data_IF_060375035680
#
_entry.id   IF_060375035680
#
_cell.length_a   1.000
_cell.length_b   1.000
_cell.length_c   1.000
_cell.angle_alpha   90.00
_cell.angle_beta   90.00
_cell.angle_gamma   90.00
#
_symmetry.space_group_name_H-M   'P 1'
#
loop_
_entity.id
_entity.type
_entity.pdbx_description
1 polymer ?
#
# COMPACT_ATOMS: atom_id res chain seq x y z
N UNK A 1 8.75 -9.05 -9.68
CA UNK A 1 9.96 -7.61 -10.18
C UNK A 1 11.46 -7.75 -9.56
N UNK A 2 11.09 -8.10 -8.26
CA UNK A 2 12.92 -7.94 -7.64
C UNK A 2 13.58 -8.72 -8.38
N UNK A 3 13.74 -9.64 -8.82
CA UNK A 3 14.89 -10.42 -9.59
C UNK A 3 14.87 -9.37 -10.85
N UNK A 4 14.12 -9.22 -12.16
CA UNK A 4 14.07 -8.33 -13.11
C UNK A 4 14.78 -6.97 -12.74
N UNK A 5 14.58 -6.27 -11.21
CA UNK A 5 15.00 -5.33 -10.94
C UNK A 5 16.70 -5.60 -10.81
N UNK A 6 17.04 -6.52 -9.73
CA UNK A 6 18.35 -6.82 -9.55
C UNK A 6 19.59 -7.57 -10.25
N UNK A 7 18.61 -8.35 -11.52
CA UNK A 7 19.61 -8.26 -12.86
C UNK A 7 19.49 -7.39 -13.66
N UNK A 8 18.78 -6.51 -13.82
CA UNK A 8 19.13 -4.98 -14.06
C UNK A 8 20.39 -4.67 -14.05
N UNK A 9 20.12 -4.30 -12.03
CA UNK A 9 21.44 -4.02 -11.76
C UNK A 9 22.83 -4.30 -11.89
N UNK A 10 22.81 -5.94 -11.61
CA UNK A 10 24.34 -6.45 -12.06
C UNK A 10 24.52 -6.52 -13.06
N UNK A 11 23.35 -6.44 -14.67
CA UNK A 11 23.87 -6.46 -16.11
C UNK A 11 24.60 -5.00 -16.08
N UNK A 12 24.14 -3.67 -15.25
CA UNK A 12 24.66 -2.59 -15.51
C UNK A 12 25.95 -2.57 -14.78
N UNK A 13 26.39 -3.08 -13.98
CA UNK A 13 27.99 -3.03 -12.68
C UNK A 13 28.82 -2.05 -13.48
N UNK A 14 29.48 -2.40 -14.02
CA UNK A 14 30.80 -1.93 -14.95
C UNK A 14 29.92 -0.93 -16.13
N UNK A 15 29.06 -0.29 -16.24
CA UNK A 15 28.32 0.90 -17.02
C UNK A 15 29.37 1.82 -16.33
N UNK A 16 29.13 2.99 -17.42
CA UNK A 16 29.80 4.51 -16.50
C UNK A 16 28.59 5.00 -17.23
N UNK A 17 27.50 4.61 -17.47
CA UNK A 17 26.16 5.47 -17.83
C UNK A 17 25.19 5.71 -17.11
N UNK A 18 24.61 6.55 -16.22
CA UNK A 18 23.55 6.49 -15.73
C UNK A 18 22.37 5.84 -15.67
N UNK A 19 21.75 5.57 -14.94
CA UNK A 19 20.72 4.31 -14.87
C UNK A 19 19.24 5.77 -14.34
N UNK A 20 18.17 4.60 -15.13
CA UNK A 20 16.89 4.86 -14.40
C UNK A 20 16.01 3.76 -14.08
N UNK A 21 15.60 3.78 -13.37
CA UNK A 21 14.49 2.77 -13.13
C UNK A 21 13.12 2.75 -12.06
N UNK A 22 12.54 2.95 -12.73
CA UNK A 22 11.16 2.73 -12.37
C UNK A 22 10.51 1.81 -11.86
N UNK A 23 9.98 1.39 -10.42
CA UNK A 23 9.81 -0.28 -10.01
C UNK A 23 7.76 0.07 -9.26
N UNK A 24 6.88 0.18 -10.09
CA UNK A 24 5.53 -0.06 -10.17
C UNK A 24 4.87 -1.55 -9.23
N UNK A 25 4.96 -1.93 -8.37
CA UNK A 25 4.67 -3.19 -7.53
C UNK A 25 3.15 -2.85 -7.73
N UNK A 26 2.13 -3.64 -8.01
CA UNK A 26 0.70 -3.60 -7.88
C UNK A 26 0.29 -3.86 -6.38
N UNK A 27 0.93 -3.96 -5.48
CA UNK A 27 0.55 -4.38 -3.90
C UNK A 27 0.13 -2.95 -3.60
N UNK A 28 -0.66 -2.34 -2.41
CA UNK A 28 -1.85 -3.61 -1.89
C UNK A 28 -2.88 -3.06 -2.57
N UNK A 29 -2.81 -3.51 -4.19
CA UNK A 29 -3.87 -3.27 -4.83
C UNK A 29 -4.99 -4.52 -4.79
N UNK A 30 -6.43 -4.59 -4.49
CA UNK A 30 -7.23 -5.66 -4.99
C UNK A 30 -6.75 -6.96 -5.99
N UNK A 31 -6.48 -7.99 -6.05
CA UNK A 31 -7.34 -8.61 -4.83
C UNK A 31 -6.81 -8.84 -3.24
N UNK A 32 -5.94 -8.64 -3.33
CA UNK A 32 -5.17 -8.49 -1.86
C UNK A 32 -4.98 -9.77 -1.33
N UNK A 33 -4.51 -10.66 -2.54
CA UNK A 33 -3.86 -11.93 -2.10
C UNK A 33 -2.50 -11.92 -1.57
N UNK A 34 -2.28 -12.21 -0.63
CA UNK A 34 -0.55 -12.43 0.00
C UNK A 34 -0.05 -13.39 -0.36
N UNK A 35 1.83 -13.66 -0.28
CA UNK A 35 2.33 -14.29 -0.59
C UNK A 35 1.83 -15.66 1.12
N UNK A 36 2.04 -16.76 0.05
CA UNK A 36 1.76 -17.84 1.04
C UNK A 36 2.79 -18.05 2.06
N UNK A 37 4.09 -17.63 2.43
CA UNK A 37 4.64 -17.16 3.66
C UNK A 37 4.13 -16.04 4.35
N UNK A 38 3.55 -15.06 3.73
CA UNK A 38 3.08 -13.85 5.11
C UNK A 38 1.00 -13.77 5.47
N UNK A 39 0.55 -15.38 5.26
CA UNK A 39 -0.59 -15.37 4.76
C UNK A 39 -1.49 -15.26 6.42
N UNK A 40 -0.16 -15.81 7.31
CA UNK A 40 -0.53 -15.93 8.92
C UNK A 40 -0.68 -14.76 9.56
N UNK A 41 0.39 -13.93 9.29
CA UNK A 41 0.85 -13.24 9.61
C UNK A 41 -0.32 -11.63 10.29
N UNK A 42 -0.32 -11.02 10.81
CA UNK A 42 -1.06 -9.76 11.35
C UNK A 42 -2.90 -10.32 11.44
N UNK A 43 -2.89 -11.84 11.99
CA UNK A 43 -4.61 -12.13 11.93
C UNK A 43 -5.22 -11.64 13.29
N UNK A 44 -4.66 -11.13 14.36
CA UNK A 44 -5.12 -9.91 15.37
C UNK A 44 -5.50 -9.04 15.01
N UNK A 45 -5.00 -8.37 13.87
CA UNK A 45 -4.87 -6.46 13.82
C UNK A 45 -6.35 -6.50 12.88
N UNK A 46 -7.07 -5.20 13.10
CA UNK A 46 -8.06 -5.00 12.32
C UNK A 46 -7.77 -3.41 12.20
N UNK A 47 -8.62 -3.24 10.91
CA UNK A 47 -8.57 -1.44 10.51
C UNK A 47 -8.61 -0.43 11.39
N UNK A 48 -7.84 0.07 11.59
CA UNK A 48 -7.77 1.56 12.32
C UNK A 48 -9.16 2.18 12.30
N UNK A 49 -9.78 2.38 13.81
CA UNK A 49 -10.67 2.62 13.95
C UNK A 49 -10.42 4.18 14.60
N UNK A 50 -10.68 5.33 13.66
CA UNK A 50 -10.07 6.06 13.90
C UNK A 50 -11.57 7.25 14.33
N UNK A 51 -11.75 8.54 14.94
CA UNK A 51 -12.65 8.80 14.87
C UNK A 51 -13.86 9.24 13.84
N UNK A 52 -13.08 8.86 12.61
CA UNK A 52 -14.05 9.10 11.45
C UNK A 52 -14.39 7.54 10.80
N UNK A 53 -14.08 6.54 11.57
CA UNK A 53 -14.21 5.54 11.10
C UNK A 53 -16.14 4.81 11.54
N UNK A 54 -16.51 4.69 10.96
CA UNK A 54 -17.84 4.10 10.94
C UNK A 54 -19.00 5.50 11.45
N UNK A 55 -18.37 6.50 11.47
CA UNK A 55 -19.15 8.21 11.26
C UNK A 55 -19.95 8.11 10.58
N UNK A 56 -21.20 8.79 10.98
CA UNK A 56 -22.43 9.54 9.51
C UNK A 56 -21.87 10.89 9.31
N UNK A 57 -22.10 11.26 8.43
CA UNK A 57 -21.61 12.43 7.17
C UNK A 57 -22.63 13.77 7.26
N UNK A 58 -23.85 13.77 7.77
CA UNK A 58 -24.61 14.52 7.95
C UNK A 58 -24.60 15.56 6.49
N UNK A 59 -24.78 16.77 7.08
CA UNK A 59 -24.74 17.78 6.05
C UNK A 59 -23.10 18.48 6.30
N UNK A 60 -22.32 17.67 6.61
CA UNK A 60 -20.65 18.21 7.38
C UNK A 60 -19.41 17.79 5.78
N UNK A 61 -20.46 17.04 4.95
CA UNK A 61 -19.12 16.41 3.94
C UNK A 61 -19.91 16.56 2.50
N UNK A 62 -19.06 16.03 1.29
CA UNK A 62 -19.88 15.96 0.14
C UNK A 62 -21.09 14.79 -0.31
N UNK A 63 -21.87 15.14 -1.04
CA UNK A 63 -22.85 14.03 -1.71
C UNK A 63 -22.43 13.15 -1.26
N UNK A 64 -21.29 12.17 -2.33
CA UNK A 64 -21.26 10.97 -2.83
C UNK A 64 -21.15 10.38 -1.17
N UNK A 65 -20.15 11.29 -0.38
CA UNK A 65 -20.01 10.42 1.04
C UNK A 65 -20.96 9.89 1.77
N UNK A 66 -21.96 10.80 1.80
CA UNK A 66 -23.40 11.17 2.59
C UNK A 66 -24.18 9.67 2.01
N UNK A 67 -24.00 9.16 1.38
CA UNK A 67 -24.82 7.73 0.22
C UNK A 67 -24.03 6.41 1.07
N UNK A 68 -23.27 6.91 1.89
CA UNK A 68 -22.53 5.23 2.79
C UNK A 68 -24.08 5.14 3.53
N UNK A 69 -24.21 3.18 3.82
CA UNK A 69 -25.01 3.22 4.66
C UNK A 69 -24.13 3.39 6.10
N UNK A 70 -25.13 3.52 6.67
CA UNK A 70 -24.75 4.06 8.16
C UNK A 70 -25.61 3.31 9.23
N UNK A 71 -25.19 2.87 9.99
CA UNK A 71 -24.10 1.96 10.22
C UNK A 71 -23.15 1.07 9.75
N UNK A 72 -22.44 0.77 9.15
CA UNK A 72 -21.52 -0.17 8.78
C UNK A 72 -21.79 -1.52 9.28
N UNK A 73 -22.40 -2.62 8.28
CA UNK A 73 -23.25 -3.59 8.55
C UNK A 73 -22.09 -4.34 9.19
N UNK A 74 -22.04 -5.46 10.13
CA UNK A 74 -21.33 -6.09 10.91
C UNK A 74 -20.49 -6.83 9.73
N UNK A 75 -20.85 -7.37 8.78
CA UNK A 75 -20.30 -8.95 7.75
C UNK A 75 -19.28 -7.63 7.08
N UNK A 76 -19.28 -6.12 7.02
CA UNK A 76 -18.94 -5.54 6.08
C UNK A 76 -17.33 -4.72 6.98
N UNK A 77 -17.74 -4.70 8.23
CA UNK A 77 -16.68 -4.51 9.23
C UNK A 77 -15.95 -5.24 9.04
N UNK A 78 -16.05 -7.00 9.28
CA UNK A 78 -15.53 -7.68 9.15
C UNK A 78 -14.34 -7.88 7.82
N UNK A 79 -15.37 -7.51 6.85
CA UNK A 79 -14.92 -7.61 5.26
C UNK A 79 -13.22 -6.59 5.40
N UNK A 80 -14.22 -5.30 5.89
CA UNK A 80 -12.74 -4.00 6.29
C UNK A 80 -11.61 -4.73 7.04
N UNK A 81 -11.32 -5.61 8.16
CA UNK A 81 -10.43 -5.65 8.43
C UNK A 81 -9.84 -6.89 8.42
N UNK A 82 -10.34 -7.74 7.60
CA UNK A 82 -9.81 -8.83 6.61
C UNK A 82 -9.22 -8.19 5.40
N UNK A 83 -9.53 -6.85 4.77
CA UNK A 83 -8.99 -6.16 3.67
C UNK A 83 -8.11 -5.36 4.21
N UNK A 84 -7.81 -4.96 5.22
CA UNK A 84 -6.78 -4.15 6.36
C UNK A 84 -5.36 -5.24 6.17
N UNK A 85 -5.64 -6.53 6.98
CA UNK A 85 -4.42 -7.42 7.14
C UNK A 85 -3.81 -7.96 5.94
N UNK A 86 -5.05 -8.78 5.11
CA UNK A 86 -4.58 -8.51 3.88
C UNK A 86 -3.68 -7.52 2.59
N UNK A 87 -3.74 -6.46 2.85
CA UNK A 87 -2.94 -5.46 2.05
C UNK A 87 -1.84 -5.32 2.86
N UNK A 88 -1.94 -5.37 4.25
CA UNK A 88 -0.53 -5.52 5.46
C UNK A 88 0.51 -6.65 4.88
N UNK A 89 -0.70 -7.64 4.43
CA UNK A 89 0.48 -9.21 4.03
C UNK A 89 0.95 -9.50 2.84
N UNK A 90 -0.03 -8.05 2.01
CA UNK A 90 0.73 -7.82 0.25
C UNK A 90 1.69 -6.98 0.92
N UNK A 91 1.94 -5.97 1.26
CA UNK A 91 3.17 -4.90 1.41
C UNK A 91 4.38 -5.95 1.76
N UNK A 92 4.04 -7.07 2.54
CA UNK A 92 5.60 -7.33 3.02
C UNK A 92 6.47 -7.91 1.59
N UNK A 93 5.62 -8.20 0.77
CA UNK A 93 6.54 -8.75 -0.63
C UNK A 93 6.93 -7.36 -1.17
N UNK A 94 6.71 -6.04 -0.69
CA UNK A 94 7.22 -4.98 -1.56
C UNK A 94 8.52 -4.59 -0.71
N UNK A 95 8.14 -4.91 0.43
CA UNK A 95 9.15 -4.72 1.61
C UNK A 95 10.64 -6.01 0.90
N UNK A 96 10.06 -6.61 1.17
CA UNK A 96 11.08 -7.94 0.52
C UNK A 96 12.10 -7.28 -1.07
N UNK A 97 10.70 -6.60 -1.95
CA UNK A 97 11.78 -5.98 -3.05
C UNK A 97 12.31 -4.76 -2.57
N UNK A 98 12.19 -3.67 -1.99
CA UNK A 98 12.77 -3.15 -1.35
C UNK A 98 14.23 -3.23 -0.69
N UNK A 99 14.30 -4.24 -0.26
CA UNK A 99 15.63 -4.97 0.56
C UNK A 99 16.42 -5.61 -0.32
N UNK A 100 15.87 -6.26 -1.47
CA UNK A 100 16.28 -7.21 -2.65
C UNK A 100 17.50 -5.73 -3.13
N UNK A 101 16.65 -4.79 -3.58
CA UNK A 101 17.36 -3.57 -4.84
C UNK A 101 18.07 -2.73 -3.72
N UNK A 102 17.95 -2.67 -2.39
CA UNK A 102 18.70 -1.22 -1.81
C UNK A 102 20.29 -2.74 -1.22
N UNK A 103 20.03 -3.63 -1.38
CA UNK A 103 20.62 -5.00 -0.46
C UNK A 103 21.72 -4.79 -2.11
N UNK A 104 21.20 -5.09 -3.59
CA UNK A 104 21.88 -5.05 -4.78
C UNK A 104 22.85 -3.90 -4.74
N UNK A 105 22.03 -2.75 -4.79
CA UNK A 105 22.79 -1.30 -4.86
C UNK A 105 23.95 -1.04 -3.94
N UNK A 106 23.66 -1.77 -2.66
CA UNK A 106 24.68 -1.82 -1.73
C UNK A 106 25.87 -2.57 -2.03
N UNK A 107 25.49 -3.93 -2.73
CA UNK A 107 26.74 -5.25 -2.80
C UNK A 107 27.29 -4.45 -4.07
N UNK A 108 27.14 -3.42 -4.88
CA UNK A 108 27.17 -3.56 -6.35
C UNK A 108 28.55 -1.56 -5.80
N UNK A 109 28.48 -1.63 -4.31
CA UNK A 109 28.67 -0.03 -4.14
C UNK A 109 28.17 0.96 -5.19
N UNK A 110 26.86 0.84 -5.46
CA UNK A 110 25.95 2.16 -6.18
C UNK A 110 24.83 2.70 -5.58
N UNK A 111 25.18 2.62 -4.25
CA UNK A 111 24.02 3.15 -3.45
C UNK A 111 23.96 4.56 -2.94
N UNK A 112 25.79 4.87 -2.80
CA UNK A 112 26.49 6.22 -2.77
C UNK A 112 26.16 7.54 -3.45
N UNK A 113 25.67 6.77 -5.01
CA UNK A 113 25.60 7.17 -6.08
C UNK A 113 24.21 7.18 -6.83
N UNK A 114 23.34 6.87 -5.85
CA UNK A 114 22.25 6.54 -6.84
C UNK A 114 21.01 7.41 -5.33
N UNK A 115 20.14 8.66 -6.19
CA UNK A 115 18.80 8.79 -5.41
C UNK A 115 17.99 7.65 -5.68
N UNK A 116 16.98 8.02 -4.33
CA UNK A 116 15.98 7.00 -4.20
C UNK A 116 15.00 7.27 -3.92
N UNK A 117 13.73 7.46 -4.78
CA UNK A 117 12.43 8.11 -4.75
C UNK A 117 11.52 6.59 -4.12
N UNK A 118 10.72 6.97 -2.73
CA UNK A 118 9.93 5.97 -2.00
C UNK A 118 8.82 6.97 -2.25
N UNK A 119 7.48 6.46 -3.09
CA UNK A 119 6.34 7.16 -3.35
C UNK A 119 4.92 5.82 -2.70
N UNK A 120 3.95 6.82 -2.86
CA UNK A 120 2.75 6.22 -3.88
C UNK A 120 2.00 6.71 -4.64
N UNK A 121 0.56 5.82 -5.45
CA UNK A 121 -0.09 6.79 -6.33
C UNK A 121 -1.18 7.47 -5.38
N UNK A 122 -1.66 7.10 -4.21
CA UNK A 122 -2.96 7.67 -3.62
C UNK A 122 -2.75 6.76 -1.89
N UNK A 123 -3.63 7.58 -1.10
CA UNK A 123 -3.98 6.59 0.09
C UNK A 123 -4.95 5.73 -0.02
N UNK A 124 -6.11 4.75 1.04
CA UNK A 124 -6.47 4.24 1.09
C UNK A 124 -7.87 4.36 2.56
N UNK A 125 -8.99 4.75 2.10
CA UNK A 125 -9.52 4.22 3.28
C UNK A 125 -10.51 3.34 3.32
N UNK A 126 -10.66 2.82 4.53
CA UNK A 126 -11.35 1.58 5.02
C UNK A 126 -12.23 2.13 6.11
N UNK A 127 -13.66 2.52 6.31
CA UNK A 127 -14.50 2.52 6.70
C UNK A 127 -14.57 3.69 7.72
N UNK A 128 -13.83 4.90 6.76
CA UNK A 128 -14.00 6.12 7.07
C UNK A 128 -15.58 6.70 6.16
N UNK A 129 -15.87 7.45 7.27
CA UNK A 129 -17.19 8.05 7.14
C UNK A 129 -18.44 6.98 6.54
N UNK A 130 -18.00 5.64 6.86
CA UNK A 130 -19.03 4.51 6.59
C UNK A 130 -18.98 4.06 5.47
N UNK A 131 -17.79 4.99 4.31
CA UNK A 131 -17.32 4.04 3.55
C UNK A 131 -16.40 2.67 3.61
N UNK A 132 -17.07 2.07 2.55
CA UNK A 132 -16.40 0.36 2.89
C UNK A 132 -14.66 0.53 2.70
N UNK A 133 -14.70 0.93 1.35
CA UNK A 133 -13.35 1.22 0.59
C UNK A 133 -13.44 1.69 -0.19
N UNK A 134 -11.98 2.65 -0.92
CA UNK A 134 -11.30 3.11 -1.99
C UNK A 134 -10.98 4.31 -1.81
N UNK A 135 -10.23 5.06 -2.80
CA UNK A 135 -8.84 6.13 -2.55
C UNK A 135 -9.51 7.41 -3.69
N UNK A 136 -10.90 7.14 -3.90
CA UNK A 136 -11.61 8.73 -4.65
C UNK A 136 -12.32 9.54 -4.16
N UNK A 137 -11.53 9.66 -2.51
CA UNK A 137 -12.82 10.93 -1.80
C UNK A 137 -11.34 12.30 -1.51
N UNK A 138 -11.49 13.30 -1.51
CA UNK A 138 -10.50 14.46 -1.11
C UNK A 138 -10.83 14.61 0.09
N UNK A 139 -9.86 13.24 0.83
CA UNK A 139 -10.09 13.73 2.55
C UNK A 139 -8.35 12.83 2.51
N UNK A 140 -8.14 13.27 3.66
CA UNK A 140 -6.56 12.73 4.25
C UNK A 140 -6.20 11.61 4.13
N UNK A 141 -7.14 10.04 4.09
CA UNK A 141 -7.17 8.88 4.18
C UNK A 141 -6.60 8.76 2.58
N UNK A 142 -7.20 9.27 1.65
CA UNK A 142 -7.22 9.19 0.38
C UNK A 142 -6.25 9.55 -0.35
N UNK A 143 -5.25 11.41 0.19
CA UNK A 143 -4.59 11.82 -0.51
C UNK A 143 -3.38 11.63 0.06
N UNK A 144 -3.24 11.39 1.41
CA UNK A 144 -2.21 11.51 2.31
C UNK A 144 -1.17 9.89 1.53
N UNK A 145 0.11 10.42 1.31
CA UNK A 145 0.99 9.56 0.70
C UNK A 145 2.34 9.40 1.53
N UNK A 146 3.22 8.15 1.89
CA UNK A 146 4.69 8.01 2.33
C UNK A 146 5.15 9.21 1.68
#
# INVERSE_FOLDING_TARGET
>A
ISQKATDFLRRNQNSSRPFFMFLAPPAPHQPFTPPQRYRNLFSNVNAPRTPSFNTSCNNTKHWIVRQAIHPIPEAVGDWIDESYRNRWRTLLAVDDLVAEVMGALTDLHKLENTFVFFMSDNGYHLGQFSQPKDKRQPYETDIHVP
#
